data_IF_217130884311
#
_entry.id   IF_217130884311
#
_cell.length_a   1.000
_cell.length_b   1.000
_cell.length_c   1.000
_cell.angle_alpha   90.00
_cell.angle_beta   90.00
_cell.angle_gamma   90.00
#
_symmetry.space_group_name_H-M   'P 1'
#
loop_
_entity.id
_entity.type
_entity.pdbx_description
1 polymer ?
#
# COMPACT_ATOMS: atom_id res chain seq x y z
N UNK A 1 -16.37 -31.64 18.86
CA UNK A 1 -15.54 -32.00 17.93
C UNK A 1 -16.10 -32.06 16.78
N UNK A 2 -16.15 -30.72 15.88
CA UNK A 2 -16.16 -31.63 13.98
C UNK A 2 -15.14 -32.22 13.83
N UNK A 3 -15.47 -33.39 13.28
CA UNK A 3 -14.55 -33.95 12.14
C UNK A 3 -14.42 -32.91 11.33
N UNK A 4 -13.27 -32.66 10.20
CA UNK A 4 -13.78 -32.01 8.87
C UNK A 4 -14.63 -32.41 7.88
N UNK A 5 -15.44 -32.23 7.56
CA UNK A 5 -16.30 -32.92 6.73
C UNK A 5 -15.67 -32.94 5.35
N UNK A 6 -14.87 -34.20 5.18
CA UNK A 6 -14.62 -34.33 3.43
C UNK A 6 -15.21 -34.11 2.80
N UNK A 7 -15.20 -33.58 2.02
CA UNK A 7 -15.95 -33.17 0.76
C UNK A 7 -16.17 -34.38 0.10
N UNK A 8 -17.46 -34.64 -0.31
CA UNK A 8 -17.55 -36.14 -1.01
C UNK A 8 -17.24 -36.16 -2.48
N UNK A 9 -16.09 -37.25 -2.62
CA UNK A 9 -15.59 -37.22 -4.47
C UNK A 9 -16.55 -37.05 -5.20
N UNK A 10 -16.31 -36.12 -6.22
CA UNK A 10 -16.71 -35.89 -7.60
C UNK A 10 -16.61 -36.27 -8.20
N UNK A 11 -17.67 -37.01 -9.20
CA UNK A 11 -17.30 -37.95 -10.27
C UNK A 11 -17.47 -37.09 -11.52
N UNK A 12 -16.66 -37.19 -12.39
CA UNK A 12 -17.15 -37.02 -13.95
C UNK A 12 -17.07 -37.78 -15.15
N UNK A 13 -18.03 -38.36 -15.41
CA UNK A 13 -18.26 -39.57 -15.52
C UNK A 13 -17.76 -39.48 -17.59
N UNK A 14 -18.20 -38.51 -17.84
CA UNK A 14 -17.79 -38.29 -19.74
C UNK A 14 -16.67 -37.35 -19.70
N UNK A 15 -15.83 -37.21 -18.84
CA UNK A 15 -14.59 -36.03 -19.28
C UNK A 15 -13.64 -36.58 -20.27
N UNK A 16 -13.59 -38.00 -20.61
CA UNK A 16 -12.72 -38.79 -21.07
C UNK A 16 -13.33 -39.80 -20.51
N UNK A 17 -12.14 -41.25 -21.70
CA UNK A 17 -12.58 -42.59 -22.01
C UNK A 17 -12.81 -42.90 -20.71
N UNK A 18 -12.14 -42.23 -19.41
CA UNK A 18 -11.96 -43.05 -18.20
C UNK A 18 -12.92 -41.99 -17.26
N UNK A 19 -13.54 -42.81 -15.80
CA UNK A 19 -14.13 -41.83 -15.11
C UNK A 19 -13.38 -40.76 -14.49
N UNK A 20 -13.42 -39.72 -14.07
CA UNK A 20 -12.52 -38.77 -13.29
C UNK A 20 -12.88 -38.47 -11.94
N UNK A 21 -12.48 -39.13 -11.04
CA UNK A 21 -12.65 -38.68 -9.64
C UNK A 21 -11.57 -37.60 -9.06
N UNK A 22 -12.46 -36.68 -8.61
CA UNK A 22 -11.47 -35.30 -7.72
C UNK A 22 -11.86 -35.91 -5.67
N UNK A 23 -11.54 -35.73 -5.47
CA UNK A 23 -10.74 -35.83 -3.58
C UNK A 23 -9.89 -34.41 -3.15
N UNK A 24 -10.32 -34.14 -2.00
CA UNK A 24 -9.72 -33.37 -0.97
C UNK A 24 -9.72 -33.82 0.19
N UNK A 25 -8.53 -35.15 0.05
CA UNK A 25 -7.90 -36.15 0.91
C UNK A 25 -6.56 -36.26 1.37
N UNK A 26 -5.97 -34.98 1.03
CA UNK A 26 -4.74 -34.48 1.22
C UNK A 26 -4.08 -33.48 2.66
N UNK A 27 -4.28 -34.42 3.65
CA UNK A 27 -4.34 -34.08 4.52
C UNK A 27 -2.69 -32.91 5.15
N UNK A 28 -1.99 -32.64 4.50
CA UNK A 28 -1.00 -31.94 4.58
C UNK A 28 -0.41 -31.01 3.12
N UNK A 29 -1.45 -30.44 2.68
CA UNK A 29 -1.53 -29.67 1.01
C UNK A 29 -1.61 -28.44 1.92
N UNK A 30 -1.27 -27.52 1.54
CA UNK A 30 -1.93 -25.95 1.33
C UNK A 30 -1.85 -25.67 -0.46
N UNK A 31 -2.77 -24.60 -0.41
CA UNK A 31 -2.87 -23.62 -1.79
C UNK A 31 -1.92 -22.53 -1.70
N UNK A 32 -1.45 -21.73 -0.73
CA UNK A 32 -0.23 -21.12 -0.21
C UNK A 32 0.50 -21.48 -0.27
N UNK A 33 1.41 -22.71 -0.91
CA UNK A 33 2.89 -23.27 -0.97
C UNK A 33 4.06 -21.80 -0.85
N UNK A 34 3.72 -21.17 -1.89
CA UNK A 34 4.80 -20.12 -1.99
C UNK A 34 4.59 -19.21 -0.58
N UNK A 35 3.88 -18.78 0.13
CA UNK A 35 4.20 -18.23 0.83
C UNK A 35 5.32 -18.11 1.63
N UNK A 36 6.67 -19.35 1.51
CA UNK A 36 7.35 -18.93 2.38
C UNK A 36 8.48 -17.62 1.56
N UNK A 37 8.07 -17.73 0.81
CA UNK A 37 8.42 -16.06 0.41
C UNK A 37 8.25 -14.70 1.11
N UNK A 38 7.23 -14.82 1.31
CA UNK A 38 6.84 -13.53 2.57
C UNK A 38 7.45 -13.59 3.64
N UNK A 39 7.67 -14.82 4.33
CA UNK A 39 8.51 -15.10 5.77
C UNK A 39 9.61 -14.89 5.17
N UNK A 40 10.40 -15.16 3.98
CA UNK A 40 11.82 -14.73 3.91
C UNK A 40 11.87 -13.61 3.45
N UNK A 41 10.67 -12.84 2.94
CA UNK A 41 10.93 -11.32 2.75
C UNK A 41 11.00 -10.54 4.02
N UNK A 42 10.01 -11.16 4.79
CA UNK A 42 10.02 -10.23 6.53
C UNK A 42 11.55 -10.16 7.07
N UNK A 43 12.27 -11.51 7.22
CA UNK A 43 13.12 -11.80 7.62
C UNK A 43 14.85 -10.85 7.21
N UNK A 44 13.84 -9.96 6.10
CA UNK A 44 15.09 -9.18 5.27
C UNK A 44 14.84 -7.98 5.86
N UNK A 45 13.36 -7.27 6.00
CA UNK A 45 12.40 -6.42 6.23
C UNK A 45 12.08 -6.19 7.49
N UNK A 46 11.83 -7.16 8.44
CA UNK A 46 11.68 -7.27 10.34
C UNK A 46 10.49 -6.31 10.20
N UNK A 47 9.09 -6.28 9.24
CA UNK A 47 8.00 -5.40 10.07
C UNK A 47 7.17 -6.24 10.75
N UNK A 48 7.28 -7.50 10.61
CA UNK A 48 6.27 -8.41 11.59
C UNK A 48 6.96 -8.22 13.25
N UNK A 49 8.28 -8.34 13.17
CA UNK A 49 8.74 -8.40 14.59
C UNK A 49 8.82 -6.32 15.35
N UNK A 50 8.90 -5.65 14.31
CA UNK A 50 8.96 -4.33 14.42
C UNK A 50 7.65 -3.69 15.22
N UNK A 51 6.73 -4.54 14.56
CA UNK A 51 4.97 -3.94 14.95
C UNK A 51 4.80 -4.46 15.99
N UNK A 52 5.25 -6.02 16.54
CA UNK A 52 5.43 -6.73 17.57
C UNK A 52 5.99 -6.37 19.06
N UNK A 53 6.91 -5.76 18.70
CA UNK A 53 7.46 -4.80 19.63
C UNK A 53 6.95 -3.56 20.51
N UNK A 54 6.05 -3.34 19.58
CA UNK A 54 4.79 -1.54 19.57
C UNK A 54 3.87 -1.82 20.62
N UNK A 55 3.37 -3.52 20.83
CA UNK A 55 2.33 -4.46 21.53
C UNK A 55 2.54 -4.49 22.09
N UNK A 56 1.75 -4.30 23.42
CA UNK A 56 2.47 -4.11 24.90
C UNK A 56 1.04 -5.58 25.47
N UNK A 57 1.49 -6.66 25.83
CA UNK A 57 0.70 -7.82 26.31
C UNK A 57 0.23 -8.42 28.00
N UNK A 58 -0.86 -7.27 28.39
CA UNK A 58 -0.76 -7.52 29.37
C UNK A 58 -1.48 -8.32 29.80
N UNK A 59 -2.13 -10.00 29.18
CA UNK A 59 -2.18 -10.67 29.42
C UNK A 59 -1.41 -11.83 30.53
N UNK A 60 -2.14 -12.70 31.46
CA UNK A 60 -1.22 -13.25 32.68
C UNK A 60 -0.21 -14.71 31.36
N UNK A 61 0.57 -14.62 31.50
CA UNK A 61 1.72 -15.65 30.46
C UNK A 61 1.30 -17.20 30.42
N UNK A 62 0.45 -17.58 31.34
CA UNK A 62 -0.03 -18.75 31.62
C UNK A 62 -1.24 -19.33 30.82
N UNK A 63 -1.76 -17.94 30.80
CA UNK A 63 -3.12 -18.31 29.64
C UNK A 63 -3.11 -17.38 28.61
N UNK A 64 -1.80 -17.13 28.21
CA UNK A 64 -1.67 -16.95 26.38
C UNK A 64 -1.34 -18.33 25.76
N UNK A 65 -1.92 -18.67 24.71
CA UNK A 65 -2.17 -19.56 24.04
C UNK A 65 -1.44 -18.65 22.39
N UNK A 66 -1.65 -17.90 22.17
CA UNK A 66 -1.14 -17.25 21.35
C UNK A 66 -0.57 -15.82 21.22
N UNK A 67 0.76 -15.51 21.61
CA UNK A 67 1.44 -14.72 21.66
C UNK A 67 1.02 -13.52 20.76
N UNK A 68 1.18 -12.03 20.88
CA UNK A 68 0.97 -11.04 19.90
C UNK A 68 1.81 -10.92 18.68
N UNK A 69 2.88 -11.35 19.48
CA UNK A 69 3.56 -11.65 17.75
C UNK A 69 2.93 -12.75 17.07
N UNK A 70 2.76 -13.77 16.99
CA UNK A 70 1.68 -14.51 16.28
C UNK A 70 0.21 -14.14 16.19
N UNK A 71 -0.23 -13.61 17.06
CA UNK A 71 -1.52 -12.84 16.31
C UNK A 71 -1.03 -11.70 15.02
N UNK A 72 -0.13 -10.70 15.09
CA UNK A 72 0.11 -9.74 14.34
C UNK A 72 1.06 -10.75 12.98
N UNK A 73 1.80 -11.73 13.00
CA UNK A 73 2.08 -12.55 12.28
C UNK A 73 1.14 -12.93 11.38
N UNK A 74 0.20 -14.20 11.95
CA UNK A 74 -0.81 -14.52 11.03
C UNK A 74 -1.97 -13.55 10.39
N UNK A 75 -2.10 -12.51 11.12
CA UNK A 75 -3.06 -11.64 10.57
C UNK A 75 -1.98 -11.21 8.97
N UNK A 76 -0.82 -10.72 9.48
CA UNK A 76 0.06 -10.17 8.38
C UNK A 76 0.23 -11.08 6.75
N UNK A 77 0.55 -12.01 7.17
CA UNK A 77 0.87 -13.21 5.86
C UNK A 77 -0.68 -14.01 5.66
N UNK A 78 -1.79 -13.67 6.77
CA UNK A 78 -3.33 -14.18 5.83
C UNK A 78 -3.41 -13.45 4.82
N UNK A 79 -3.70 -11.80 5.22
CA UNK A 79 -3.92 -10.59 4.37
C UNK A 79 -2.88 -10.63 3.26
N UNK A 80 -1.44 -10.74 3.12
CA UNK A 80 -1.12 -10.75 2.19
C UNK A 80 -0.67 -11.90 0.90
N UNK A 81 -1.03 -13.36 1.40
CA UNK A 81 -1.56 -14.51 0.62
C UNK A 81 -3.18 -13.71 0.05
N UNK A 82 -3.74 -13.23 0.32
CA UNK A 82 -5.49 -12.81 -0.03
C UNK A 82 -6.51 -13.32 0.71
N UNK A 83 -6.23 -13.34 1.74
CA UNK A 83 -6.93 -13.77 2.84
C UNK A 83 -7.50 -12.61 3.90
N UNK A 84 -7.89 -11.42 3.45
CA UNK A 84 -8.20 -10.36 4.48
C UNK A 84 -8.97 -10.07 5.21
N UNK A 85 -9.66 -11.26 5.30
CA UNK A 85 -11.02 -11.05 6.60
C UNK A 85 -10.50 -12.04 7.93
N UNK A 86 -11.02 -11.51 9.03
CA UNK A 86 -10.40 -12.30 10.25
C UNK A 86 -11.15 -13.79 10.61
N UNK A 87 -12.47 -14.27 9.63
CA UNK A 87 -12.96 -15.09 9.61
C UNK A 87 -12.31 -16.16 8.71
N UNK A 88 -11.22 -15.98 8.04
CA UNK A 88 -10.04 -16.97 7.20
C UNK A 88 -9.14 -17.23 8.78
N UNK A 89 -9.45 -16.95 9.96
CA UNK A 89 -8.58 -17.45 10.76
C UNK A 89 -8.49 -18.81 11.14
N UNK A 90 -9.68 -18.99 11.12
CA UNK A 90 -10.43 -20.27 11.62
C UNK A 90 -10.32 -21.44 10.87
N UNK A 91 -10.18 -20.80 9.02
CA UNK A 91 -9.84 -21.87 7.79
C UNK A 91 -8.08 -22.43 7.93
N UNK A 92 -7.69 -21.19 7.92
CA UNK A 92 -6.36 -21.50 8.03
C UNK A 92 -5.38 -21.94 9.35
N UNK A 93 -6.09 -22.28 10.26
CA UNK A 93 -5.75 -22.27 11.63
C UNK A 93 -5.06 -24.01 11.50
N UNK A 94 -5.20 -25.13 11.15
CA UNK A 94 -4.54 -25.96 10.73
C UNK A 94 -3.51 -25.85 9.10
N UNK A 95 -3.86 -25.33 8.50
CA UNK A 95 -2.95 -25.35 7.63
C UNK A 95 -1.58 -24.87 7.87
N UNK A 96 -0.79 -26.11 6.71
CA UNK A 96 0.66 -26.15 7.00
C UNK A 96 1.44 -25.47 6.77
N UNK A 97 1.19 -24.47 6.03
CA UNK A 97 1.90 -23.41 4.87
C UNK A 97 1.55 -22.37 6.19
N UNK A 98 0.78 -22.03 6.75
CA UNK A 98 0.47 -20.77 7.68
C UNK A 98 1.13 -21.46 8.88
N UNK A 99 1.27 -22.65 9.38
CA UNK A 99 1.80 -22.51 10.53
C UNK A 99 3.28 -22.74 10.70
N UNK A 100 3.70 -23.25 9.78
CA UNK A 100 5.36 -22.95 9.45
C UNK A 100 5.78 -21.23 9.12
N UNK A 101 4.66 -20.31 8.50
CA UNK A 101 4.90 -19.42 8.42
C UNK A 101 5.10 -18.16 10.07
N UNK A 102 4.17 -18.94 11.07
CA UNK A 102 4.63 -18.79 12.46
C UNK A 102 5.68 -19.43 13.41
N UNK A 103 6.81 -20.47 12.28
CA UNK A 103 7.36 -21.11 13.12
C UNK A 103 6.88 -22.24 13.91
N UNK A 104 5.74 -22.52 13.77
CA UNK A 104 5.27 -23.88 14.01
C UNK A 104 5.57 -25.00 13.56
N UNK A 105 6.01 -26.16 13.83
CA UNK A 105 5.79 -27.32 13.08
C UNK A 105 4.31 -27.68 12.01
N UNK A 106 4.72 -27.99 10.78
CA UNK A 106 3.41 -27.74 10.21
C UNK A 106 2.53 -28.83 10.24
N UNK A 107 2.80 -30.11 10.43
CA UNK A 107 2.11 -31.51 11.24
C UNK A 107 1.71 -31.44 11.81
N UNK A 108 2.40 -31.37 12.77
CA UNK A 108 2.37 -31.70 14.80
C UNK A 108 2.16 -30.21 15.37
N UNK A 109 2.31 -29.25 15.03
CA UNK A 109 2.06 -27.59 15.51
C UNK A 109 1.00 -27.61 15.96
N UNK A 110 0.87 -26.99 16.93
CA UNK A 110 -0.66 -26.49 17.71
C UNK A 110 -1.38 -25.21 16.82
N UNK A 111 -2.41 -25.34 16.65
CA UNK A 111 -3.58 -24.95 15.99
C UNK A 111 -3.48 -23.19 15.89
N UNK A 112 -3.31 -22.95 14.77
CA UNK A 112 -3.00 -21.03 15.03
C UNK A 112 -4.39 -20.69 15.30
N UNK A 113 -4.49 -19.27 15.98
CA UNK A 113 -5.57 -18.49 16.47
C UNK A 113 -6.74 -18.57 15.58
N UNK A 114 -7.92 -18.61 16.21
CA UNK A 114 -9.38 -18.64 15.92
C UNK A 114 -10.13 -17.35 15.49
N UNK A 115 -10.63 -17.15 14.67
CA UNK A 115 -11.67 -15.76 14.39
C UNK A 115 -11.77 -15.16 15.96
N UNK A 116 -12.75 -15.42 16.60
CA UNK A 116 -12.63 -15.12 17.77
C UNK A 116 -11.75 -14.39 18.95
N UNK A 117 -10.45 -15.40 18.57
CA UNK A 117 -9.12 -15.02 19.23
C UNK A 117 -8.80 -13.57 18.71
N UNK A 118 -8.77 -14.04 16.62
CA UNK A 118 -7.94 -12.52 16.60
C UNK A 118 -9.12 -11.28 16.89
N UNK A 119 -10.68 -11.64 16.66
CA UNK A 119 -11.72 -10.34 16.67
C UNK A 119 -10.86 -9.95 18.08
N UNK A 120 -11.11 -10.75 19.05
CA UNK A 120 -10.56 -9.80 20.47
C UNK A 120 -9.45 -8.95 20.51
N UNK A 121 -8.29 -9.54 19.70
CA UNK A 121 -6.93 -8.93 19.71
C UNK A 121 -7.28 -7.54 19.05
N UNK A 122 -7.84 -7.62 18.02
CA UNK A 122 -8.22 -5.85 16.80
C UNK A 122 -9.04 -5.53 18.18
N UNK A 123 -9.61 -5.97 18.86
CA UNK A 123 -10.37 -5.22 19.86
C UNK A 123 -9.91 -4.73 20.73
N UNK A 124 -8.05 -5.14 21.20
CA UNK A 124 -7.20 -4.14 21.89
C UNK A 124 -6.93 -2.91 21.70
N UNK A 125 -7.19 -2.57 20.05
CA UNK A 125 -6.36 -1.29 19.52
C UNK A 125 -6.70 -0.57 20.78
N UNK A 126 -5.40 0.46 20.64
CA UNK A 126 -5.78 1.82 21.38
C UNK A 126 -4.88 2.84 20.62
N UNK A 127 -4.61 4.13 20.40
CA UNK A 127 -4.52 5.35 19.90
C UNK A 127 -2.89 5.13 20.49
N UNK A 128 -2.31 4.98 21.28
CA UNK A 128 -1.26 5.30 21.71
C UNK A 128 0.00 4.01 20.98
N UNK A 129 -0.59 2.46 21.11
CA UNK A 129 -0.46 1.34 20.31
C UNK A 129 -0.32 1.81 18.82
N UNK A 130 -1.22 2.24 18.13
CA UNK A 130 -1.42 2.37 16.79
C UNK A 130 -0.24 3.44 15.98
N UNK A 131 0.02 4.60 17.07
CA UNK A 131 0.62 5.46 16.62
C UNK A 131 2.19 4.89 16.78
N UNK A 132 2.53 3.96 17.60
CA UNK A 132 4.04 3.67 17.59
C UNK A 132 4.13 2.27 16.28
N UNK A 133 2.74 1.65 16.46
CA UNK A 133 2.71 0.92 15.27
C UNK A 133 3.12 1.62 14.00
N UNK A 134 2.39 2.67 13.86
CA UNK A 134 2.83 3.80 12.45
C UNK A 134 4.20 3.97 12.37
N UNK A 135 4.64 4.47 13.49
CA UNK A 135 6.01 4.78 13.59
C UNK A 135 7.07 3.47 13.24
N UNK A 136 6.90 2.45 13.83
CA UNK A 136 7.22 1.21 13.24
C UNK A 136 7.46 0.97 12.42
N UNK A 137 6.36 0.67 11.45
CA UNK A 137 6.49 1.02 10.07
C UNK A 137 7.32 1.58 9.33
N UNK A 138 7.37 2.83 9.55
CA UNK A 138 8.07 3.48 8.83
C UNK A 138 9.37 3.81 9.23
N UNK A 139 10.28 3.34 10.79
CA UNK A 139 11.28 3.49 10.68
C UNK A 139 11.88 1.80 10.23
N UNK A 140 10.90 1.37 10.18
CA UNK A 140 11.41 0.09 9.19
C UNK A 140 11.68 -0.05 8.23
N UNK A 141 10.56 0.63 7.32
CA UNK A 141 10.79 0.84 5.78
C UNK A 141 12.06 1.54 5.67
N UNK A 142 12.24 2.83 6.04
CA UNK A 142 13.13 3.77 5.88
C UNK A 142 14.81 2.80 6.08
N UNK A 143 14.76 1.91 7.52
CA UNK A 143 16.00 1.49 7.46
C UNK A 143 16.50 0.74 6.75
N UNK A 144 15.20 -0.35 5.71
CA UNK A 144 15.03 -0.93 4.65
C UNK A 144 16.14 -0.27 3.67
N UNK A 145 15.39 0.78 3.26
CA UNK A 145 16.07 1.52 1.89
C UNK A 145 17.62 2.41 2.33
N UNK A 146 17.60 2.85 3.51
CA UNK A 146 19.02 2.86 3.94
C UNK A 146 20.18 1.87 3.76
N UNK A 147 19.84 0.55 4.18
CA UNK A 147 20.40 -0.44 3.78
C UNK A 147 20.47 -0.88 2.47
N UNK A 148 19.76 -0.21 1.76
CA UNK A 148 19.44 -0.83 0.00
C UNK A 148 20.53 0.07 -0.32
N UNK A 149 20.44 1.53 0.09
CA UNK A 149 20.71 2.58 -0.81
C UNK A 149 22.58 3.35 -0.13
N UNK A 150 23.36 1.97 -0.38
CA UNK A 150 24.71 2.44 0.34
C UNK A 150 25.36 3.64 -0.22
N UNK A 151 25.20 4.02 -1.56
CA UNK A 151 25.52 5.01 -2.07
C UNK A 151 25.12 6.41 -2.01
N UNK A 152 24.65 6.68 -1.39
CA UNK A 152 23.89 7.25 -0.87
C UNK A 152 22.45 7.81 -1.35
N UNK A 153 21.60 8.87 -1.19
CA UNK A 153 20.36 9.49 -2.07
C UNK A 153 20.38 10.94 -2.05
N UNK A 154 20.10 11.18 -3.42
CA UNK A 154 20.29 12.92 -3.37
C UNK A 154 19.09 13.38 -3.41
N UNK A 155 17.42 12.66 -3.76
CA UNK A 155 16.30 13.06 -3.14
C UNK A 155 15.36 12.38 -2.76
N UNK A 156 14.56 12.53 -2.22
CA UNK A 156 13.45 11.66 -1.45
C UNK A 156 12.04 12.55 -1.42
N UNK A 157 11.23 11.84 -2.61
CA UNK A 157 10.28 12.31 -2.88
C UNK A 157 9.18 11.74 -1.83
N UNK A 158 8.09 12.69 -1.17
CA UNK A 158 7.03 11.95 -0.18
C UNK A 158 5.59 12.51 -0.85
N UNK A 159 4.84 10.84 -1.42
CA UNK A 159 3.27 11.31 -1.64
C UNK A 159 2.76 11.33 -0.79
N UNK A 160 1.38 12.01 -0.26
CA UNK A 160 0.88 12.03 0.28
C UNK A 160 -0.87 11.80 -0.45
N UNK A 161 -1.38 10.84 -0.50
CA UNK A 161 -2.72 10.56 -0.91
C UNK A 161 -3.61 10.28 0.08
N UNK A 162 -4.97 10.66 0.04
CA UNK A 162 -6.39 10.82 0.46
C UNK A 162 -7.04 9.52 -0.39
N UNK A 163 -7.87 8.15 0.28
CA UNK A 163 -8.58 7.68 -0.77
C UNK A 163 -9.95 7.61 0.50
N UNK A 164 -10.89 6.63 -0.31
CA UNK A 164 -12.34 6.68 0.38
C UNK A 164 -12.30 4.97 0.79
N UNK A 165 -12.93 4.65 1.76
CA UNK A 165 -12.84 3.23 2.28
C UNK A 165 -14.51 3.31 2.55
N UNK A 166 -15.18 2.86 1.60
CA UNK A 166 -16.54 2.89 2.06
C UNK A 166 -16.98 1.73 2.93
N UNK A 167 -17.93 1.85 4.06
CA UNK A 167 -18.47 1.73 5.18
C UNK A 167 -20.02 0.77 4.99
N UNK A 168 -20.37 -0.37 5.67
CA UNK A 168 -21.51 -1.02 5.15
C UNK A 168 -22.14 -0.96 6.50
N UNK A 169 -22.10 -0.76 7.52
CA UNK A 169 -22.95 -0.69 8.91
C UNK A 169 -22.36 0.55 9.66
N UNK A 170 -22.80 0.32 11.45
CA UNK A 170 -22.88 1.03 11.97
C UNK A 170 -21.27 1.42 12.55
N UNK A 171 -20.29 1.71 12.10
CA UNK A 171 -19.00 1.89 12.05
C UNK A 171 -18.83 3.15 13.16
N UNK A 172 -17.92 3.11 13.85
CA UNK A 172 -17.67 4.30 14.62
C UNK A 172 -16.68 5.41 13.62
N UNK A 173 -17.19 6.66 13.80
CA UNK A 173 -17.09 7.65 13.09
C UNK A 173 -16.78 7.71 11.19
N UNK A 174 -17.80 6.69 11.38
CA UNK A 174 -17.75 6.44 9.55
C UNK A 174 -19.15 7.83 9.31
N UNK A 175 -19.00 8.55 8.19
CA UNK A 175 -19.98 9.98 7.92
C UNK A 175 -20.31 9.26 6.15
N UNK A 176 -21.33 9.98 6.47
CA UNK A 176 -21.55 10.26 4.95
C UNK A 176 -20.98 11.46 4.15
N UNK A 177 -20.50 11.57 2.70
CA UNK A 177 -19.61 11.94 1.88
C UNK A 177 -19.90 12.22 0.99
N UNK A 178 -20.62 13.72 1.20
CA UNK A 178 -21.07 13.99 -0.56
C UNK A 178 -20.23 13.90 -1.66
N UNK A 179 -19.01 13.93 -1.40
CA UNK A 179 -18.48 14.43 -2.71
C UNK A 179 -18.11 12.49 -3.19
N UNK A 180 -18.38 11.24 -2.74
CA UNK A 180 -18.07 10.28 -2.78
C UNK A 180 -19.59 9.74 -3.09
N UNK A 181 -20.79 10.22 -2.71
CA UNK A 181 -21.76 9.47 -2.49
C UNK A 181 -21.90 8.79 -1.70
N UNK A 182 -21.40 8.37 -0.21
CA UNK A 182 -22.03 6.87 0.02
C UNK A 182 -21.06 7.74 1.72
N UNK A 183 -21.30 6.68 2.44
CA UNK A 183 -20.77 6.32 4.06
C UNK A 183 -19.07 5.91 4.02
N UNK A 184 -18.36 6.25 4.48
CA UNK A 184 -16.97 5.77 4.54
C UNK A 184 -16.16 6.06 5.39
N UNK A 185 -15.00 5.87 5.64
CA UNK A 185 -13.59 6.76 6.19
C UNK A 185 -13.04 7.23 4.98
N UNK A 186 -11.93 8.04 5.33
CA UNK A 186 -11.40 8.95 4.25
C UNK A 186 -10.00 8.44 5.03
N UNK A 187 -8.83 7.19 4.80
CA UNK A 187 -7.81 6.66 4.54
C UNK A 187 -6.86 8.07 4.07
N UNK A 188 -5.61 8.17 4.64
CA UNK A 188 -4.26 9.07 4.58
C UNK A 188 -3.11 8.19 4.20
N UNK A 189 -2.61 7.72 3.38
CA UNK A 189 -1.71 6.96 2.73
C UNK A 189 -0.11 7.94 2.01
N UNK A 190 1.08 7.39 2.82
CA UNK A 190 1.98 8.15 2.46
C UNK A 190 2.80 7.03 2.03
N UNK A 191 3.75 7.65 0.76
CA UNK A 191 4.36 6.85 0.19
C UNK A 191 6.19 7.80 -0.30
N UNK A 192 7.31 7.04 -0.25
CA UNK A 192 8.47 7.24 -0.61
C UNK A 192 9.26 6.99 -1.66
N UNK A 193 9.48 7.95 -2.73
CA UNK A 193 10.60 7.30 -3.97
C UNK A 193 11.55 8.13 -3.39
N UNK A 194 12.79 6.83 -4.29
CA UNK A 194 13.95 7.94 -3.85
C UNK A 194 15.02 8.04 -5.11
N UNK A 195 15.06 8.84 -5.44
CA UNK A 195 15.81 9.46 -6.43
C UNK A 195 14.80 9.42 -7.82
N UNK A 196 15.33 9.05 -8.62
CA UNK A 196 14.31 8.99 -9.81
C UNK A 196 13.69 6.97 -10.02
N UNK A 197 13.66 6.54 -9.06
CA UNK A 197 13.61 5.34 -9.33
C UNK A 197 11.53 5.64 -9.38
N UNK A 198 10.95 4.45 -10.35
CA UNK A 198 9.96 4.09 -10.57
C UNK A 198 9.08 3.68 -9.48
N UNK A 199 9.49 3.39 -8.30
CA UNK A 199 9.21 2.82 -7.84
C UNK A 199 8.55 3.83 -6.45
N UNK A 200 7.59 3.29 -5.44
CA UNK A 200 6.74 4.21 -4.33
C UNK A 200 6.77 3.17 -3.51
N UNK A 201 7.22 3.73 -2.18
CA UNK A 201 7.17 2.32 -0.83
C UNK A 201 6.44 2.88 0.05
N UNK A 202 5.64 2.56 0.74
CA UNK A 202 4.45 2.65 1.69
C UNK A 202 5.29 2.99 2.69
N UNK A 203 4.96 4.03 3.51
CA UNK A 203 6.08 4.60 4.74
C UNK A 203 4.24 4.94 5.88
N UNK A 204 2.98 5.05 5.44
CA UNK A 204 2.20 5.43 6.56
C UNK A 204 0.63 4.63 5.75
N UNK A 205 -0.11 4.82 6.45
CA UNK A 205 -1.21 4.44 6.40
C UNK A 205 -2.42 4.45 7.38
N UNK A 206 -3.05 5.42 7.70
CA UNK A 206 -3.77 6.52 8.64
C UNK A 206 -5.33 6.21 8.48
N UNK A 207 -6.01 6.19 9.10
CA UNK A 207 -7.46 5.60 9.22
C UNK A 207 -7.69 7.32 9.32
N UNK A 208 -9.17 8.13 8.86
CA UNK A 208 -9.92 9.23 9.56
C UNK A 208 -11.10 9.19 9.13
N UNK A 209 -11.70 9.83 10.17
CA UNK A 209 -13.13 9.76 10.19
C UNK A 209 -13.74 10.32 8.60
N UNK A 210 -14.89 10.20 8.03
CA UNK A 210 -15.70 9.87 7.38
C UNK A 210 -16.30 11.72 6.38
N UNK A 211 -15.77 12.55 7.70
CA UNK A 211 -16.27 14.15 7.19
C UNK A 211 -14.72 14.60 7.61
N UNK A 212 -13.06 13.56 7.65
CA UNK A 212 -12.28 14.65 7.85
C UNK A 212 -11.83 15.63 6.98
N UNK A 213 -10.97 16.41 6.78
CA UNK A 213 -10.64 17.81 6.04
C UNK A 213 -9.36 17.26 5.23
N UNK A 214 -8.98 17.14 3.95
CA UNK A 214 -8.43 16.30 2.99
C UNK A 214 -6.92 16.88 3.81
N UNK A 215 -6.36 17.67 4.81
CA UNK A 215 -5.14 18.20 5.61
C UNK A 215 -5.34 17.30 6.93
N UNK A 216 -6.31 16.69 7.05
CA UNK A 216 -6.35 16.13 8.46
C UNK A 216 -5.23 15.03 8.94
N UNK A 217 -4.42 15.35 9.77
CA UNK A 217 -3.53 14.76 10.63
C UNK A 217 -2.34 14.24 9.13
N UNK A 218 -1.90 15.09 7.76
CA UNK A 218 -1.22 15.56 7.00
C UNK A 218 0.14 16.13 7.58
N UNK A 219 0.09 17.19 7.90
CA UNK A 219 1.07 18.13 8.67
C UNK A 219 1.36 17.14 10.27
N UNK A 220 0.89 16.46 10.91
CA UNK A 220 1.17 15.87 11.79
C UNK A 220 1.82 14.87 11.46
N UNK A 221 1.51 13.99 10.11
CA UNK A 221 2.47 13.09 9.57
C UNK A 221 3.95 13.24 9.15
N UNK A 222 3.70 14.94 8.57
CA UNK A 222 5.36 15.33 7.83
C UNK A 222 6.00 15.78 8.89
N UNK A 223 5.55 16.36 9.99
CA UNK A 223 6.27 16.78 10.98
C UNK A 223 6.84 15.44 12.00
N UNK A 224 6.54 14.01 11.85
CA UNK A 224 7.10 13.47 12.06
C UNK A 224 8.23 12.40 11.18
N UNK A 225 7.79 12.65 9.84
CA UNK A 225 8.58 11.83 9.08
C UNK A 225 9.58 12.38 8.44
N UNK A 226 9.72 13.71 8.24
CA UNK A 226 11.13 14.50 7.98
C UNK A 226 12.07 14.73 8.50
N UNK A 227 11.96 14.85 9.74
CA UNK A 227 12.98 14.77 10.83
C UNK A 227 13.44 12.83 10.51
N UNK A 228 12.78 11.98 10.49
CA UNK A 228 13.44 10.72 10.54
C UNK A 228 14.27 10.56 8.85
N UNK A 229 13.57 10.72 8.14
CA UNK A 229 14.30 11.20 6.70
C UNK A 229 15.92 11.50 6.95
N UNK A 230 16.02 13.01 7.10
CA UNK A 230 17.15 13.57 7.20
C UNK A 230 17.96 13.15 8.36
N UNK A 231 17.38 12.06 9.22
CA UNK A 231 18.35 11.61 10.41
C UNK A 231 18.89 9.63 9.28
N UNK A 232 17.94 9.41 8.70
CA UNK A 232 18.25 8.25 7.90
C UNK A 232 19.26 8.44 6.85
N UNK A 233 18.90 9.70 6.11
CA UNK A 233 19.89 9.91 4.54
C UNK A 233 20.29 11.98 4.85
N UNK A 234 21.56 11.74 5.45
CA UNK A 234 21.88 12.95 5.98
C UNK A 234 22.48 13.56 4.22
N UNK A 235 22.17 14.93 4.25
CA UNK A 235 22.06 15.45 3.38
C UNK A 235 21.20 15.48 2.32
N UNK A 236 20.32 14.71 1.96
CA UNK A 236 19.03 14.46 1.37
C UNK A 236 18.16 15.76 1.30
N UNK A 237 17.78 16.36 -0.48
CA UNK A 237 16.68 16.85 -0.25
C UNK A 237 15.26 16.13 0.01
N UNK A 238 14.44 16.68 0.35
CA UNK A 238 13.08 16.05 0.61
C UNK A 238 12.17 17.04 -0.08
N UNK A 239 11.81 16.16 -0.83
CA UNK A 239 10.50 17.15 -2.31
C UNK A 239 9.03 16.27 -1.71
N UNK A 240 7.83 16.99 -1.23
CA UNK A 240 6.65 16.76 -0.66
C UNK A 240 5.15 17.30 -2.19
N UNK A 241 5.13 16.03 -2.91
CA UNK A 241 3.96 15.72 -3.55
C UNK A 241 2.06 15.90 -3.38
N UNK A 242 1.70 16.65 -3.80
CA UNK A 242 0.22 16.61 -3.22
C UNK A 242 -0.69 17.06 -4.06
N UNK A 243 -2.24 16.48 -3.80
CA UNK A 243 -3.33 16.86 -4.66
C UNK A 243 -4.19 18.63 -4.10
N UNK A 244 -5.13 18.54 -4.43
CA UNK A 244 -5.42 20.10 -4.55
C UNK A 244 -6.30 19.95 -3.25
N UNK A 245 -6.53 18.78 -2.40
CA UNK A 245 -7.05 19.05 -1.34
C UNK A 245 -6.31 19.20 -0.08
N UNK A 246 -5.06 19.05 -0.14
CA UNK A 246 -3.77 19.81 0.86
C UNK A 246 -3.25 21.20 0.62
N UNK A 247 -3.89 21.74 -0.34
CA UNK A 247 -3.70 23.45 -1.14
C UNK A 247 -3.96 24.25 0.40
N UNK A 248 -3.62 23.92 1.46
CA UNK A 248 -4.02 24.92 2.81
C UNK A 248 -3.11 26.15 3.60
N UNK A 249 -3.31 27.24 3.59
CA UNK A 249 -2.11 27.74 4.59
C UNK A 249 -1.71 27.19 5.34
N UNK A 250 -1.88 26.35 6.12
CA UNK A 250 -0.71 26.12 7.40
C UNK A 250 -0.53 24.64 6.59
N UNK A 251 -0.57 23.80 5.42
CA UNK A 251 -0.05 23.06 5.16
C UNK A 251 1.81 23.84 4.41
N UNK A 252 1.53 24.76 3.55
CA UNK A 252 2.43 25.32 3.14
C UNK A 252 3.58 26.37 3.80
N UNK A 253 2.73 27.16 5.27
CA UNK A 253 3.59 27.19 6.14
C UNK A 253 4.44 26.68 6.61
N UNK A 254 4.15 25.33 7.10
CA UNK A 254 4.30 23.82 7.56
C UNK A 254 5.89 23.35 6.09
N UNK A 255 5.97 23.38 4.92
CA UNK A 255 6.40 23.23 3.95
C UNK A 255 7.52 24.16 4.39
N UNK A 256 7.20 25.39 4.21
CA UNK A 256 8.39 26.32 3.92
C UNK A 256 8.96 26.63 5.16
N UNK A 257 8.77 26.70 6.25
CA UNK A 257 9.33 26.54 7.59
C UNK A 257 10.10 25.42 7.48
N UNK A 258 9.60 24.45 7.16
CA UNK A 258 10.61 22.72 7.04
C UNK A 258 12.15 23.02 6.01
N UNK A 259 11.78 24.03 4.93
CA UNK A 259 12.58 24.31 3.78
C UNK A 259 13.00 22.61 2.77
N UNK A 260 11.62 22.23 2.73
CA UNK A 260 11.32 21.48 2.04
C UNK A 260 10.95 22.01 0.59
N UNK A 261 11.37 20.96 -0.28
CA UNK A 261 10.89 21.03 -2.45
C UNK A 261 9.18 21.14 -1.64
N UNK A 262 8.28 21.69 -2.56
CA UNK A 262 7.17 20.78 -2.79
C UNK A 262 6.50 21.42 -3.87
N UNK A 263 5.31 20.55 -4.34
CA UNK A 263 4.45 20.82 -5.77
C UNK A 263 3.24 20.78 -5.41
N UNK A 264 2.41 21.28 -5.06
CA UNK A 264 0.96 21.00 -4.68
C UNK A 264 -0.33 21.39 -5.85
N UNK A 265 -0.54 20.55 -5.82
CA UNK A 265 -2.24 21.27 -7.23
C UNK A 265 -3.19 22.25 -6.21
N UNK A 266 -3.43 22.75 -7.16
CA UNK A 266 -4.50 23.95 -6.69
C UNK A 266 -5.59 23.83 -7.82
N UNK A 267 -7.20 24.08 -6.88
CA UNK A 267 -8.24 24.18 -7.37
C UNK A 267 -8.11 25.07 -8.62
N UNK A 268 -8.63 25.31 -9.89
CA UNK A 268 -9.01 26.75 -10.35
C UNK A 268 -10.44 27.39 -9.44
N UNK A 269 -9.89 28.60 -9.82
CA UNK A 269 -10.98 29.57 -9.41
C UNK A 269 -11.26 30.84 -10.34
N UNK A 270 -11.78 31.55 -10.14
CA UNK A 270 -11.59 32.99 -11.23
C UNK A 270 -10.51 33.93 -11.36
N UNK A 271 -9.65 34.35 -10.14
CA UNK A 271 -8.23 34.56 -10.12
C UNK A 271 -7.41 33.68 -11.02
N UNK A 272 -7.34 32.52 -10.63
CA UNK A 272 -6.50 31.58 -11.88
C UNK A 272 -6.54 31.52 -13.15
N UNK A 273 -8.10 31.42 -13.61
CA UNK A 273 -8.77 31.52 -14.79
C UNK A 273 -8.04 33.08 -15.50
N UNK A 274 -8.27 34.12 -14.74
CA UNK A 274 -8.00 35.36 -15.34
C UNK A 274 -6.46 35.34 -15.78
N UNK A 275 -5.04 34.95 -14.43
CA UNK A 275 -4.00 34.71 -15.32
C UNK A 275 -3.66 33.46 -16.44
N UNK A 276 -4.57 32.59 -16.45
CA UNK A 276 -4.21 31.49 -17.44
C UNK A 276 -5.01 32.18 -18.74
N UNK A 277 -5.69 32.96 -18.90
CA UNK A 277 -6.33 33.50 -20.24
C UNK A 277 -5.31 34.03 -21.21
N UNK A 278 -4.57 34.96 -20.98
CA UNK A 278 -2.94 35.27 -21.89
C UNK A 278 -2.76 34.12 -22.98
N UNK A 279 -2.66 32.79 -21.86
CA UNK A 279 -1.65 31.57 -22.38
C UNK A 279 -3.04 30.65 -22.97
N UNK A 280 -3.95 30.72 -22.87
CA UNK A 280 -5.39 29.87 -22.89
C UNK A 280 -5.85 30.25 -24.40
N UNK A 281 -5.91 31.69 -24.38
CA UNK A 281 -6.67 32.17 -25.71
C UNK A 281 -5.82 31.97 -26.75
N UNK A 282 -4.47 32.02 -26.63
CA UNK A 282 -4.25 31.39 -28.69
C UNK A 282 -4.20 29.99 -28.95
N UNK A 283 -3.99 29.12 -27.68
CA UNK A 283 -4.66 28.13 -27.72
C UNK A 283 -6.00 27.38 -28.77
N UNK A 284 -7.02 27.99 -28.07
CA UNK A 284 -8.31 28.28 -28.61
C UNK A 284 -8.01 28.51 -30.39
N UNK A 285 -7.62 29.53 -30.87
CA UNK A 285 -7.74 29.59 -32.29
C UNK A 285 -6.62 28.93 -32.89
N UNK A 286 -5.56 28.18 -32.05
CA UNK A 286 -4.65 26.75 -33.01
C UNK A 286 -6.06 25.79 -32.80
N UNK A 287 -6.32 24.84 -31.53
CA UNK A 287 -7.44 24.00 -31.70
C UNK A 287 -8.54 23.84 -32.67
N UNK A 288 -9.04 25.52 -32.61
CA UNK A 288 -10.11 25.46 -33.59
C UNK A 288 -9.66 25.44 -35.31
N UNK A 289 -8.05 25.55 -35.86
CA UNK A 289 -7.58 25.16 -36.78
C UNK A 289 -7.18 23.81 -37.45
N UNK A 290 -6.69 23.41 -36.32
CA UNK A 290 -5.96 21.83 -36.09
C UNK A 290 -6.70 20.92 -35.83
N UNK A 291 -7.88 21.03 -35.18
CA UNK A 291 -8.91 20.05 -34.37
C UNK A 291 -8.23 18.74 -33.51
N UNK A 292 -6.83 19.30 -32.99
CA UNK A 292 -6.90 18.55 -31.65
C UNK A 292 -6.20 19.26 -30.76
N UNK A 293 -5.89 18.53 -29.19
CA UNK A 293 -5.43 19.47 -28.05
C UNK A 293 -4.67 19.70 -28.01
N UNK A 294 -4.82 21.00 -27.53
CA UNK A 294 -3.30 21.86 -27.85
C UNK A 294 -2.87 22.63 -25.97
N UNK A 295 -1.48 22.29 -25.60
CA UNK A 295 -1.02 22.76 -24.92
C UNK A 295 -0.05 23.38 -24.29
N UNK A 296 0.18 24.47 -23.79
CA UNK A 296 1.34 25.18 -22.86
C UNK A 296 1.68 25.25 -21.70
N UNK A 297 2.52 26.00 -21.08
CA UNK A 297 3.04 25.92 -19.78
C UNK A 297 3.60 27.39 -19.58
N UNK A 298 2.65 27.82 -18.78
CA UNK A 298 3.18 29.38 -17.81
C UNK A 298 3.04 29.59 -16.72
N UNK A 299 3.29 30.40 -15.87
CA UNK A 299 3.92 31.17 -14.10
C UNK A 299 3.59 32.10 -13.95
N UNK A 300 2.42 32.64 -12.55
CA UNK A 300 2.14 33.84 -11.92
C UNK A 300 2.65 33.55 -10.94
N UNK A 301 2.56 34.86 -10.15
CA UNK A 301 2.76 34.78 -8.50
C UNK A 301 0.90 34.94 -8.49
N UNK A 302 0.94 34.17 -7.38
CA UNK A 302 -0.60 34.10 -6.93
C UNK A 302 -1.06 33.90 -5.60
N UNK A 303 -1.69 34.45 -4.81
CA UNK A 303 -2.26 34.72 -3.27
C UNK A 303 -3.54 34.18 -3.29
N UNK A 304 -3.70 33.44 -2.67
CA UNK A 304 -5.40 33.30 -2.24
C UNK A 304 -5.24 34.36 -0.93
N UNK A 305 -6.93 34.88 -0.71
CA UNK A 305 -6.86 35.66 0.39
C UNK A 305 -6.29 35.26 1.63
N UNK A 306 -6.72 34.09 1.86
CA UNK A 306 -5.94 33.40 2.95
C UNK A 306 -4.79 33.16 3.19
N UNK A 307 -3.50 33.65 2.25
CA UNK A 307 -2.35 33.17 2.49
C UNK A 307 -1.27 34.32 2.66
N UNK A 308 -0.36 34.44 3.59
CA UNK A 308 0.20 35.40 3.60
C UNK A 308 1.36 35.99 2.61
N UNK A 309 1.54 35.33 2.05
CA UNK A 309 2.45 35.72 1.08
C UNK A 309 2.05 35.16 -0.88
N UNK A 310 2.50 35.60 -1.83
CA UNK A 310 2.05 34.87 -2.83
C UNK A 310 3.11 33.80 -3.46
N UNK A 311 2.65 32.57 -3.71
CA UNK A 311 3.32 31.84 -4.51
C UNK A 311 3.68 31.65 -6.06
N UNK A 312 4.38 31.28 -6.55
CA UNK A 312 4.84 30.86 -7.52
C UNK A 312 3.51 29.46 -7.98
N UNK A 313 3.26 29.72 -9.22
CA UNK A 313 2.13 28.95 -9.44
C UNK A 313 2.09 28.67 -11.04
N UNK A 314 2.39 27.21 -11.51
CA UNK A 314 2.66 26.65 -12.50
C UNK A 314 1.63 26.98 -13.39
N UNK A 315 0.66 27.13 -14.39
CA UNK A 315 -0.23 27.15 -15.08
C UNK A 315 0.19 25.91 -16.30
N UNK A 316 -0.32 25.04 -16.50
CA UNK A 316 -0.75 24.18 -17.91
C UNK A 316 -2.18 24.65 -18.44
N UNK A 317 -1.55 25.32 -19.23
CA UNK A 317 -2.83 26.15 -20.20
C UNK A 317 -3.07 24.83 -21.36
N UNK A 318 -4.40 24.04 -21.30
CA UNK A 318 -4.83 23.73 -21.91
C UNK A 318 -5.81 24.07 -22.85
N UNK A 319 -6.23 23.38 -24.31
CA UNK A 319 -7.60 23.77 -24.77
C UNK A 319 -8.02 22.17 -25.26
N UNK A 320 -8.85 21.43 -24.98
CA UNK A 320 -9.61 20.21 -25.23
C UNK A 320 -10.31 19.75 -26.41
N UNK A 321 -9.57 19.06 -27.46
CA UNK A 321 -10.69 18.86 -28.32
C UNK A 321 -11.34 17.63 -28.41
N UNK A 322 -12.28 16.92 -29.03
CA UNK A 322 -13.16 15.57 -29.05
C UNK A 322 -13.76 15.89 -30.75
N UNK A 323 -13.84 14.81 -31.05
CA UNK A 323 -14.70 14.65 -32.17
C UNK A 323 -16.15 14.57 -32.11
N UNK A 324 -17.15 15.52 -32.50
CA UNK A 324 -18.30 15.86 -32.18
C UNK A 324 -18.75 17.01 -30.92
N UNK A 325 -17.33 17.31 -30.40
CA UNK A 325 -17.59 18.36 -29.80
C UNK A 325 -17.07 19.84 -29.28
N UNK A 326 -18.11 20.52 -28.74
CA UNK A 326 -17.00 21.97 -28.39
C UNK A 326 -15.67 21.95 -27.95
N UNK A 327 -14.43 22.35 -28.41
CA UNK A 327 -13.41 22.55 -27.93
C UNK A 327 -13.61 23.16 -25.91
N UNK A 328 -13.13 22.99 -25.15
CA UNK A 328 -12.88 23.11 -23.66
C UNK A 328 -12.02 23.21 -23.39
N UNK A 329 -11.79 24.33 -22.83
CA UNK A 329 -10.51 24.98 -21.51
C UNK A 329 -10.62 23.84 -20.46
N UNK A 330 -9.07 23.76 -20.39
CA UNK A 330 -8.75 22.76 -18.85
C UNK A 330 -7.55 23.43 -18.37
N UNK A 331 -7.56 24.50 -18.06
CA UNK A 331 -6.32 24.79 -17.42
C UNK A 331 -6.13 24.15 -16.21
N UNK A 332 -5.02 23.74 -15.43
CA UNK A 332 -4.21 22.66 -14.48
C UNK A 332 -3.35 23.74 -13.87
N UNK A 333 -3.68 24.09 -12.30
CA UNK A 333 -2.67 25.15 -11.68
C UNK A 333 -1.75 24.06 -10.48
N UNK A 334 -0.38 24.57 -10.31
CA UNK A 334 0.62 24.29 -9.34
C UNK A 334 1.04 24.77 -8.55
N UNK A 335 0.99 24.61 -7.25
CA UNK A 335 2.22 25.70 -6.47
C UNK A 335 3.15 25.41 -6.07
N UNK A 336 4.12 26.02 -6.04
CA UNK A 336 5.29 25.57 -6.03
C UNK A 336 6.79 26.55 -5.54
N UNK A 337 7.79 25.89 -4.96
CA UNK A 337 9.18 26.82 -4.95
C UNK A 337 10.29 25.74 -5.35
N UNK A 338 9.96 24.99 -6.71
CA UNK A 338 10.79 24.54 -7.45
C UNK A 338 11.41 25.57 -8.47
N UNK A 339 12.40 26.00 -8.95
CA UNK A 339 12.86 26.86 -10.02
C UNK A 339 12.98 26.54 -11.15
N UNK A 340 12.68 25.01 -11.71
CA UNK A 340 12.85 24.28 -12.77
C UNK A 340 11.76 25.20 -14.23
N UNK A 341 11.88 24.76 -14.99
CA UNK A 341 10.73 25.31 -16.50
C UNK A 341 9.15 24.77 -15.84
N UNK A 342 8.33 25.78 -15.95
CA UNK A 342 6.82 25.52 -15.88
C UNK A 342 6.50 23.97 -16.36
N UNK A 343 7.12 23.83 -17.79
CA UNK A 343 6.62 22.65 -18.08
C UNK A 343 7.52 21.43 -18.15
N UNK A 344 8.92 21.63 -17.13
CA UNK A 344 9.73 20.48 -16.77
C UNK A 344 9.00 19.82 -15.18
N UNK A 345 8.07 20.55 -14.10
CA UNK A 345 7.95 20.49 -13.13
C UNK A 345 6.35 20.16 -13.21
N UNK A 346 5.90 20.75 -14.12
CA UNK A 346 4.87 20.30 -14.61
C UNK A 346 4.67 18.14 -15.12
N UNK A 347 5.10 18.40 -16.04
CA UNK A 347 5.30 17.08 -16.52
C UNK A 347 6.38 16.09 -16.09
N UNK A 348 7.62 16.29 -15.10
CA UNK A 348 7.90 15.36 -14.68
C UNK A 348 8.41 15.40 -13.17
N UNK A 349 7.65 16.45 -12.58
CA UNK A 349 7.73 16.22 -10.82
C UNK A 349 6.15 15.40 -10.81
N UNK A 350 5.26 16.84 -11.50
CA UNK A 350 3.76 16.67 -10.89
C UNK A 350 3.04 15.58 -11.22
N UNK A 351 3.30 15.69 -12.33
CA UNK A 351 2.74 13.92 -13.40
C UNK A 351 3.07 12.78 -12.91
N UNK A 352 4.20 12.66 -12.62
CA UNK A 352 4.91 11.57 -11.78
C UNK A 352 3.98 10.89 -10.16
N UNK A 353 3.05 11.95 -9.99
CA UNK A 353 2.11 11.53 -8.86
C UNK A 353 1.51 10.46 -9.20
N UNK A 354 0.96 10.39 -10.26
CA UNK A 354 0.07 9.58 -10.68
C UNK A 354 0.51 8.41 -10.45
N UNK A 355 1.94 7.67 -10.05
CA UNK A 355 2.38 6.41 -10.14
C UNK A 355 1.72 6.13 -8.10
N UNK A 356 1.35 7.11 -7.46
CA UNK A 356 0.57 6.77 -5.83
C UNK A 356 -0.76 6.44 -6.18
N UNK A 357 -1.71 6.67 -7.34
CA UNK A 357 -2.68 6.67 -7.94
C UNK A 357 -2.76 4.71 -7.87
N UNK A 358 -1.90 4.62 -8.64
CA UNK A 358 -1.43 2.85 -8.70
C UNK A 358 -1.30 2.32 -7.58
N UNK A 359 -0.71 2.46 -6.40
CA UNK A 359 -0.47 1.98 -5.40
C UNK A 359 -1.43 1.99 -4.71
N UNK A 360 -2.31 2.55 -4.59
CA UNK A 360 -3.17 2.94 -3.90
C UNK A 360 -4.20 2.12 -4.54
N UNK A 361 -4.84 1.70 -5.88
CA UNK A 361 -5.42 0.81 -6.28
C UNK A 361 -4.71 -0.70 -6.00
N UNK A 362 -3.92 -0.74 -5.99
CA UNK A 362 -2.93 -1.90 -5.75
C UNK A 362 -3.28 -2.10 -4.33
N UNK A 363 -3.32 -1.54 -3.27
CA UNK A 363 -3.15 -2.04 -2.00
C UNK A 363 -4.90 -2.09 -1.94
N UNK A 364 -5.86 -1.32 -2.41
CA UNK A 364 -7.33 -1.38 -2.45
C UNK A 364 -7.85 -2.66 -3.00
N UNK A 365 -7.39 -3.28 -4.15
CA UNK A 365 -7.52 -4.43 -5.15
C UNK A 365 -7.19 -5.50 -5.01
N UNK A 366 -5.71 -5.63 -4.28
CA UNK A 366 -4.76 -6.60 -4.16
C UNK A 366 -5.07 -7.33 -2.74
N UNK A 367 -5.27 -6.07 -1.77
CA UNK A 367 -5.41 -6.22 -0.67
C UNK A 367 -6.28 -6.19 0.71
N UNK A 368 -7.15 -5.44 -0.22
CA UNK A 368 -8.50 -5.34 0.28
C UNK A 368 -8.14 -4.49 1.20
N UNK A 369 -7.50 -3.35 1.17
CA UNK A 369 -7.11 -2.23 1.85
C UNK A 369 -8.27 -1.60 3.34
N UNK A 370 -9.48 -1.54 2.16
CA UNK A 370 -10.69 -0.77 3.04
C UNK A 370 -11.89 -2.36 3.20
N UNK A 371 -10.85 -3.45 3.86
CA UNK A 371 -12.13 -4.13 4.47
C UNK A 371 -11.82 -4.26 6.31
N UNK A 372 -12.63 -2.50 6.15
CA UNK A 372 -12.57 -2.18 7.89
C UNK A 372 -14.20 -2.57 7.95
N UNK A 373 -14.45 -3.97 8.94
CA UNK A 373 -15.38 -4.40 8.90
C UNK A 373 -15.80 -4.13 10.35
N UNK A 374 -15.34 -3.75 11.28
CA UNK A 374 -15.13 -3.37 12.66
C UNK A 374 -15.87 -2.69 12.59
N UNK A 375 -16.81 -2.83 14.09
CA UNK A 375 -17.80 -1.50 14.40
C UNK A 375 -16.55 -0.16 15.26
N UNK A 376 -15.50 -1.00 15.88
CA UNK A 376 -14.45 0.57 16.46
C UNK A 376 -13.63 0.79 15.64
N UNK A 377 -13.37 1.93 15.50
CA UNK A 377 -12.32 2.83 14.86
C UNK A 377 -10.82 2.37 15.01
N UNK A 378 -10.84 2.06 15.83
CA UNK A 378 -9.34 1.78 16.28
C UNK A 378 -8.74 0.53 16.07
N UNK A 379 -9.64 -0.20 16.11
CA UNK A 379 -9.59 -2.13 15.53
C UNK A 379 -9.31 -1.99 14.15
N UNK A 380 -10.29 -1.04 13.21
CA UNK A 380 -10.38 -0.53 11.72
C UNK A 380 -9.19 -0.46 11.44
N UNK A 381 -8.30 1.01 12.27
CA UNK A 381 -6.54 1.59 12.23
C UNK A 381 -6.00 0.62 12.38
N UNK A 382 -5.95 -0.81 13.11
CA UNK A 382 -5.72 -1.83 13.51
C UNK A 382 -5.18 -2.81 12.08
N UNK A 383 -6.52 -2.69 11.60
CA UNK A 383 -6.27 -3.66 10.31
C UNK A 383 -5.69 -2.84 8.97
N UNK A 384 -5.97 -1.81 9.12
CA UNK A 384 -5.38 -1.04 7.54
C UNK A 384 -3.75 -0.68 8.56
N UNK A 385 -3.43 -0.81 9.16
CA UNK A 385 -1.87 -0.93 9.47
C UNK A 385 -1.29 -2.79 9.07
N UNK A 386 -1.76 -3.25 9.55
CA UNK A 386 -1.37 -4.67 9.24
C UNK A 386 -1.44 -4.70 7.73
N UNK A 387 -2.44 -4.44 7.17
CA UNK A 387 -2.65 -4.44 5.39
C UNK A 387 -1.42 -3.54 4.82
N UNK A 388 -0.82 -2.38 5.82
CA UNK A 388 0.21 -1.83 5.01
C UNK A 388 1.40 -2.36 5.37
N UNK A 389 1.96 -3.36 6.65
CA UNK A 389 2.89 -4.11 6.54
C UNK A 389 2.98 -5.54 5.55
N UNK A 390 2.27 -5.87 5.02
CA UNK A 390 1.58 -6.89 4.44
C UNK A 390 1.43 -6.39 2.95
N UNK A 391 1.74 -5.30 2.67
CA UNK A 391 1.61 -4.70 1.11
C UNK A 391 3.34 -3.90 1.12
N UNK A 392 3.97 -3.75 2.49
CA UNK A 392 5.30 -3.86 2.27
C UNK A 392 6.49 -5.14 2.16
N UNK A 393 5.83 -5.97 2.73
CA UNK A 393 6.04 -7.77 2.14
C UNK A 393 6.70 -7.84 0.61
N UNK A 394 4.84 -7.70 -0.01
CA UNK A 394 4.78 -7.09 -1.60
C UNK A 394 5.92 -6.19 -1.92
N UNK A 395 5.86 -5.37 -1.52
CA UNK A 395 7.10 -4.24 -2.28
C UNK A 395 8.45 -4.72 -2.05
N UNK A 396 8.86 -5.55 -1.44
CA UNK A 396 9.91 -6.59 -1.00
C UNK A 396 10.01 -7.82 -2.14
N UNK A 397 9.46 -8.94 -2.34
CA UNK A 397 8.75 -8.77 -3.13
C UNK A 397 9.14 -9.01 -5.02
N UNK A 398 8.39 -7.64 -5.02
CA UNK A 398 8.35 -6.87 -6.32
C UNK A 398 9.83 -6.34 -6.08
N UNK A 399 10.36 -5.93 -5.49
CA UNK A 399 12.26 -5.30 -5.25
C UNK A 399 13.20 -6.62 -6.28
N UNK A 400 12.92 -7.58 -5.68
CA UNK A 400 13.42 -8.85 -6.07
C UNK A 400 12.85 -9.62 -7.46
N UNK A 401 11.76 -9.21 -7.80
CA UNK A 401 11.44 -9.72 -9.16
C UNK A 401 11.85 -8.57 -10.26
N UNK A 402 12.38 -7.43 -10.24
CA UNK A 402 12.83 -6.59 -11.16
C UNK A 402 14.24 -7.01 -12.05
N UNK A 403 14.55 -8.34 -11.45
CA UNK A 403 15.73 -8.98 -12.10
C UNK A 403 14.94 -10.20 -13.17
N UNK A 404 13.59 -10.64 -12.74
CA UNK A 404 12.96 -11.33 -13.88
C UNK A 404 12.23 -11.39 -14.54
N UNK A 405 11.44 -12.25 -15.03
CA UNK A 405 10.49 -12.04 -15.76
C UNK A 405 8.89 -11.28 -15.55
N UNK A 406 8.97 -11.31 -13.86
CA UNK A 406 7.52 -10.46 -13.16
C UNK A 406 7.88 -9.04 -12.72
N UNK A 407 9.01 -8.13 -13.59
CA UNK A 407 9.41 -7.30 -13.66
C UNK A 407 8.46 -6.44 -13.91
N UNK A 408 7.85 -5.43 -12.91
CA UNK A 408 7.06 -4.50 -13.05
C UNK A 408 5.85 -5.28 -12.49
N UNK A 409 5.80 -6.28 -12.51
CA UNK A 409 4.06 -7.39 -11.86
C UNK A 409 3.75 -6.72 -10.50
N UNK A 410 2.33 -5.97 -10.47
CA UNK A 410 1.31 -5.89 -9.59
C UNK A 410 1.36 -6.92 -8.69
N UNK A 411 0.38 -7.06 -7.21
CA UNK A 411 0.55 -7.62 -6.21
C UNK A 411 -0.38 -9.25 -7.00
N UNK A 412 -1.40 -8.50 -7.70
CA UNK A 412 -2.19 -9.79 -8.01
C UNK A 412 -1.20 -10.50 -9.13
N UNK A 413 -0.83 -10.42 -9.69
CA UNK A 413 -0.55 -11.56 -10.75
C UNK A 413 1.04 -12.03 -10.23
N UNK A 414 1.68 -11.29 -8.94
CA UNK A 414 3.01 -12.09 -8.72
C UNK A 414 2.37 -12.92 -7.14
N UNK A 415 1.47 -12.96 -6.62
CA UNK A 415 0.67 -13.64 -6.14
C UNK A 415 -0.02 -14.69 -6.88
N UNK A 416 -0.21 -15.01 -7.62
CA UNK A 416 -0.77 -16.02 -8.86
C UNK A 416 0.94 -16.91 -8.78
N UNK A 417 1.78 -16.14 -9.30
CA UNK A 417 2.82 -16.70 -9.91
C UNK A 417 3.51 -17.72 -8.79
N UNK A 418 3.95 -16.79 -7.40
CA UNK A 418 4.35 -17.27 -6.94
C UNK A 418 4.05 -17.23 -5.45
N UNK A 419 2.52 -17.05 -4.71
CA UNK A 419 2.42 -17.44 -3.35
C UNK A 419 1.15 -18.79 -3.54
N UNK A 420 0.31 -18.94 -4.67
CA UNK A 420 -1.04 -19.11 -4.75
C UNK A 420 -0.29 -20.58 -5.70
N UNK A 421 0.22 -21.05 -4.96
CA UNK A 421 0.83 -22.74 -5.83
C UNK A 421 0.45 -23.68 -4.58
N UNK A 422 -0.27 -24.92 -5.28
CA UNK A 422 -0.76 -26.00 -4.18
C UNK A 422 0.75 -27.22 -3.65
N UNK A 423 0.75 -27.18 -2.49
CA UNK A 423 2.04 -27.73 -2.52
C UNK A 423 1.72 -28.93 -1.18
N UNK A 424 2.56 -29.99 -1.34
CA UNK A 424 1.96 -31.09 -0.81
C UNK A 424 3.81 -31.19 0.41
N UNK A 425 3.44 -30.72 2.06
CA UNK A 425 4.11 -30.52 3.13
C UNK A 425 4.37 -32.00 3.65
N UNK A 426 5.73 -32.39 3.39
CA UNK A 426 6.47 -33.99 4.07
C UNK A 426 7.49 -33.46 5.11
N UNK A 427 7.33 -33.98 6.30
CA UNK A 427 7.81 -33.98 7.01
C UNK A 427 9.19 -35.17 7.64
N UNK A 428 10.14 -35.15 7.98
CA UNK A 428 11.58 -35.76 8.50
C UNK A 428 11.97 -35.92 9.65
N UNK A 429 12.72 -36.33 10.15
CA UNK A 429 13.09 -36.13 11.38
C UNK A 429 14.42 -35.17 11.17
N UNK A 430 14.51 -34.86 9.62
CA UNK A 430 15.71 -33.55 9.74
C UNK A 430 15.78 -32.49 8.75
N UNK A 431 14.28 -32.74 8.45
CA UNK A 431 14.01 -31.68 7.48
C UNK A 431 12.29 -31.50 6.88
N UNK A 432 11.84 -30.66 6.80
CA UNK A 432 10.60 -29.97 5.95
C UNK A 432 10.69 -29.75 4.62
N UNK A 433 10.38 -30.84 3.13
CA UNK A 433 10.77 -30.26 2.50
C UNK A 433 8.50 -30.06 1.74
N UNK A 434 8.84 -29.42 0.77
CA UNK A 434 7.90 -28.73 0.24
C UNK A 434 7.79 -29.08 -1.06
N UNK A 435 6.93 -29.90 -1.34
CA UNK A 435 6.27 -30.22 -2.71
C UNK A 435 5.79 -29.46 -3.64
N UNK A 436 6.31 -28.82 -4.64
CA UNK A 436 5.30 -27.65 -5.77
C UNK A 436 5.51 -28.85 -6.99
N UNK A 437 3.96 -28.48 -7.92
CA UNK A 437 3.74 -28.93 -9.14
C UNK A 437 5.05 -28.99 -10.05
N UNK A 438 5.65 -30.02 -10.62
CA UNK A 438 6.85 -29.50 -11.44
C UNK A 438 6.44 -29.02 -12.55
N UNK A 439 5.32 -28.79 -12.81
CA UNK A 439 5.04 -28.06 -14.53
C UNK A 439 4.50 -26.42 -13.96
N UNK A 440 4.64 -26.23 -12.91
CA UNK A 440 4.26 -24.98 -12.73
C UNK A 440 5.27 -23.79 -13.26
N UNK A 441 4.88 -22.99 -13.94
CA UNK A 441 5.39 -22.10 -15.33
C UNK A 441 6.49 -21.29 -14.70
N UNK A 442 6.15 -20.45 -13.35
CA UNK A 442 7.23 -20.02 -12.90
C UNK A 442 7.61 -20.18 -11.67
N UNK A 443 8.21 -21.66 -11.88
CA UNK A 443 9.47 -22.04 -10.99
C UNK A 443 10.76 -22.21 -11.09
N UNK A 444 11.18 -21.74 -12.21
CA UNK A 444 12.93 -21.05 -12.30
C UNK A 444 12.68 -19.61 -11.50
N UNK A 445 11.25 -19.13 -11.77
CA UNK A 445 11.72 -17.47 -11.24
C UNK A 445 11.19 -17.32 -9.63
N UNK A 446 10.51 -18.21 -9.19
CA UNK A 446 10.53 -18.52 -7.52
C UNK A 446 11.31 -18.96 -7.11
N UNK A 447 12.49 -19.46 -7.65
CA UNK A 447 13.75 -20.30 -6.84
C UNK A 447 14.79 -19.02 -6.84
N UNK A 448 14.25 -18.31 -8.37
CA UNK A 448 15.67 -16.90 -8.03
C UNK A 448 15.29 -16.06 -7.29
N UNK A 449 14.21 -15.87 -6.86
CA UNK A 449 13.54 -15.34 -5.53
C UNK A 449 14.33 -15.88 -4.31
N UNK A 450 13.61 -17.06 -4.04
CA UNK A 450 14.28 -17.58 -3.10
C UNK A 450 15.31 -17.57 -2.96
N UNK A 451 16.36 -17.39 -3.89
CA UNK A 451 17.91 -17.27 -3.46
C UNK A 451 18.08 -16.16 -3.28
N UNK A 452 17.54 -15.08 -3.93
CA UNK A 452 17.42 -13.21 -3.46
C UNK A 452 17.41 -13.05 -2.08
N UNK A 453 16.59 -14.14 -1.54
CA UNK A 453 16.13 -13.98 -0.13
C UNK A 453 16.71 -14.77 0.94
N UNK A 454 17.84 -15.55 0.40
CA UNK A 454 18.59 -15.86 1.36
C UNK A 454 18.37 -17.70 1.08
N UNK A 455 18.06 -17.88 0.60
CA UNK A 455 17.95 -19.49 0.41
C UNK A 455 19.24 -20.44 -0.62
N UNK A 456 19.47 -21.32 0.07
CA UNK A 456 20.75 -21.86 -0.19
C UNK A 456 20.45 -22.98 -1.39
N UNK A 457 21.46 -24.17 -2.09
CA UNK A 457 20.66 -25.12 -2.61
C UNK A 457 20.75 -26.45 -1.58
N UNK A 458 20.01 -27.39 -1.42
CA UNK A 458 19.46 -27.98 -0.36
C UNK A 458 20.79 -29.24 -0.91
#
# INVERSE_FOLDING_TARGET
>A
MNEPTIAQPVLFADLIDRPVIATFDQPHASSDGGAVLLKAADRHVGVVAALTATVPDARAPTRVTHGVGDLIAQRVFAIACGHPDGNDGDRLADDPIHKLLLGRDPIDGGRLASQPTISRFEHTAAPRMLLAMSHALADTVIARHRRRRRRGVRLITIDLDGTEDQTHGAQQLTFFNGFYDHWCYLPLVGTLTFDDEARQYLVAAILRPGNAAGTAGAVSLLKRLLPKLWRAFPGVRLRVRLDGGFATPEMFAHLEAAGVEYVVAMAGNAVLARHAEPTVAPLRAIVATTHDTATTYAEAAYQAGSWAAPRRTIIKAEVVWHPGRAPRDNPRFVITNLRQTPAWIYTHVYCARGDSENRLKELKHALAFGRTSCTRFWANQLRITLTAAAFVLWQELQLRADRTALRGAQVPRLRQALITIGVQVVRSVRRIVLHFPQAHPDAATWARLARALGAVPA
#
